data_IF_961473949713
#
_entry.id   IF_961473949713
#
_cell.length_a   1.000
_cell.length_b   1.000
_cell.length_c   1.000
_cell.angle_alpha   90.00
_cell.angle_beta   90.00
_cell.angle_gamma   90.00
#
_symmetry.space_group_name_H-M   'P 1'
#
loop_
_entity.id
_entity.type
_entity.pdbx_description
1 polymer ?
#
# COMPACT_ATOMS: atom_id res chain seq x y z
N UNK A 1 -4.90 -3.63 6.71
CA UNK A 1 -5.02 -2.26 5.93
C UNK A 1 -6.28 -2.08 5.69
N UNK A 2 -7.17 -3.07 6.15
CA UNK A 2 -8.68 -2.98 6.43
C UNK A 2 -9.06 -1.90 6.85
N UNK A 3 -8.37 -1.33 7.63
CA UNK A 3 -8.66 0.10 8.07
C UNK A 3 -7.73 0.90 7.87
N UNK A 4 -6.20 1.54 7.31
CA UNK A 4 -5.77 2.42 7.06
C UNK A 4 -6.48 3.05 5.45
N UNK A 5 -6.06 2.11 4.52
CA UNK A 5 -6.84 2.20 3.19
C UNK A 5 -7.99 3.07 3.20
N UNK A 6 -9.27 2.35 4.02
CA UNK A 6 -10.06 3.14 3.65
C UNK A 6 -10.28 4.32 4.35
N UNK A 7 -9.22 5.08 5.22
CA UNK A 7 -9.59 5.89 6.46
C UNK A 7 -9.30 6.96 5.46
N UNK A 8 -7.77 6.51 4.58
CA UNK A 8 -7.03 7.53 3.75
C UNK A 8 -7.88 7.84 2.61
N UNK A 9 -8.64 6.68 2.18
CA UNK A 9 -9.72 7.52 1.20
C UNK A 9 -10.58 8.68 1.62
N UNK A 10 -11.15 7.98 2.89
CA UNK A 10 -12.04 9.47 3.50
C UNK A 10 -11.23 11.01 3.80
N UNK A 11 -10.34 10.65 3.80
CA UNK A 11 -9.22 11.51 4.07
C UNK A 11 -8.90 12.51 2.89
N UNK A 12 -8.50 11.81 1.69
CA UNK A 12 -8.49 12.18 0.10
C UNK A 12 -10.16 12.73 -0.16
N UNK A 13 -10.92 12.23 0.07
CA UNK A 13 -12.19 12.69 -0.37
C UNK A 13 -12.75 13.94 0.48
N UNK A 14 -12.28 13.87 1.89
CA UNK A 14 -12.65 15.03 2.70
C UNK A 14 -11.75 16.58 2.09
N UNK A 15 -10.50 16.20 1.57
CA UNK A 15 -9.70 16.79 0.82
C UNK A 15 -10.00 17.50 -0.20
N UNK A 16 -10.84 17.17 -1.06
CA UNK A 16 -11.28 16.93 -2.79
C UNK A 16 -12.10 18.10 -2.10
N UNK A 17 -13.05 17.48 -1.31
CA UNK A 17 -13.82 18.69 -0.90
C UNK A 17 -13.64 20.10 -0.81
N UNK A 18 -12.92 20.01 0.69
CA UNK A 18 -11.79 21.41 0.78
C UNK A 18 -11.16 21.85 -0.33
N UNK A 19 -10.67 21.56 -1.57
CA UNK A 19 -9.82 22.23 -2.60
C UNK A 19 -11.36 22.91 -3.32
N UNK A 20 -12.49 22.33 -3.41
CA UNK A 20 -13.58 22.62 -3.62
C UNK A 20 -13.71 24.09 -3.25
N UNK A 21 -14.29 24.05 -2.21
CA UNK A 21 -14.77 24.93 -0.85
C UNK A 21 -14.24 26.12 -0.60
N UNK A 22 -12.30 25.88 -1.38
CA UNK A 22 -11.46 26.70 -1.22
C UNK A 22 -10.88 27.21 -2.36
N UNK A 23 -11.22 26.86 -3.07
CA UNK A 23 -11.16 27.72 -5.06
C UNK A 23 -10.74 29.20 -5.01
N UNK A 24 -11.85 29.82 -4.46
CA UNK A 24 -11.76 31.39 -4.59
C UNK A 24 -10.96 32.36 -3.28
N UNK A 25 -10.27 31.53 -2.08
CA UNK A 25 -9.96 32.12 -1.23
C UNK A 25 -8.39 32.05 -1.30
N UNK A 26 -7.84 33.50 -1.93
CA UNK A 26 -6.76 33.76 -2.67
C UNK A 26 -5.95 34.12 -1.35
N UNK A 27 -4.50 33.91 -0.74
CA UNK A 27 -3.48 33.45 0.47
C UNK A 27 -2.10 34.07 -0.45
N UNK A 28 -1.35 34.30 0.74
CA UNK A 28 -0.03 35.03 0.42
C UNK A 28 0.65 33.15 0.77
N UNK A 29 1.57 32.71 -0.54
CA UNK A 29 2.90 31.81 -0.15
C UNK A 29 3.32 31.85 0.60
N UNK A 30 3.85 30.61 1.08
CA UNK A 30 5.12 30.79 1.57
C UNK A 30 6.33 30.06 1.99
N UNK A 31 7.17 30.24 1.29
CA UNK A 31 8.67 29.70 0.94
C UNK A 31 10.31 29.88 2.00
N UNK A 32 10.42 29.07 2.46
CA UNK A 32 11.53 29.25 3.49
C UNK A 32 10.59 30.38 4.76
N UNK A 33 9.70 29.67 4.86
CA UNK A 33 8.53 30.62 5.99
C UNK A 33 8.65 32.24 5.61
N UNK A 34 8.92 32.46 4.49
CA UNK A 34 8.81 34.03 4.05
C UNK A 34 7.49 34.27 3.16
N UNK A 35 7.32 35.23 3.20
CA UNK A 35 6.06 35.48 2.01
C UNK A 35 7.00 35.40 0.44
N UNK A 36 5.77 34.57 -0.39
CA UNK A 36 6.45 34.39 -1.67
C UNK A 36 4.62 34.90 -2.43
N UNK A 37 4.52 34.16 -3.78
CA UNK A 37 3.73 34.94 -4.83
C UNK A 37 2.44 34.31 -3.90
N UNK A 38 1.26 35.08 -4.40
CA UNK A 38 -0.19 34.78 -4.54
C UNK A 38 -0.42 33.01 -4.83
N UNK A 39 -1.06 32.25 -4.24
CA UNK A 39 -2.13 31.19 -4.36
C UNK A 39 -3.61 31.05 -3.75
N UNK A 40 -4.44 29.91 -4.41
CA UNK A 40 -5.47 30.06 -3.66
C UNK A 40 -5.65 28.82 -2.55
N UNK A 41 -5.89 28.68 -1.41
CA UNK A 41 -5.98 27.72 -0.54
C UNK A 41 -6.51 26.61 -1.05
N UNK A 42 -7.54 26.62 -1.95
CA UNK A 42 -7.81 25.38 -2.77
C UNK A 42 -6.45 24.75 -3.42
N UNK A 43 -5.61 25.60 -4.33
CA UNK A 43 -4.20 25.27 -4.62
C UNK A 43 -3.28 24.48 -3.79
N UNK A 44 -3.34 24.89 -2.03
CA UNK A 44 -2.53 24.22 -1.50
C UNK A 44 -3.19 23.23 -0.86
N UNK A 45 -4.98 23.08 -0.34
CA UNK A 45 -5.13 21.88 -0.20
C UNK A 45 -4.89 20.52 -1.59
N UNK A 46 -5.27 21.28 -2.73
CA UNK A 46 -4.74 20.11 -4.14
C UNK A 46 -3.74 19.45 -3.70
N UNK A 47 -1.95 19.72 -3.14
CA UNK A 47 -1.13 19.46 -2.72
C UNK A 47 -1.65 18.48 -1.79
N UNK A 48 -2.28 18.54 -0.28
CA UNK A 48 -2.81 17.63 0.51
C UNK A 48 -3.12 16.36 0.46
N UNK A 49 -3.85 16.89 -0.97
CA UNK A 49 -4.67 15.72 -1.14
C UNK A 49 -4.26 14.48 -2.05
N UNK A 50 -2.83 15.02 -3.41
CA UNK A 50 -2.42 14.39 -3.89
C UNK A 50 -1.57 13.50 -3.27
N UNK A 51 -1.20 14.55 -2.17
CA UNK A 51 0.37 13.46 -1.04
C UNK A 51 -0.41 12.13 -0.50
N UNK A 52 -2.09 12.10 -0.23
CA UNK A 52 -2.73 11.34 0.04
C UNK A 52 -2.65 9.91 -0.69
N UNK A 53 -3.29 10.51 -2.12
CA UNK A 53 -3.41 9.96 -3.18
C UNK A 53 -2.47 8.82 -3.74
N UNK A 54 -0.70 9.52 -3.31
CA UNK A 54 0.46 8.87 -3.43
C UNK A 54 0.65 8.16 -2.11
N UNK A 55 0.25 8.14 -1.31
CA UNK A 55 0.83 7.36 0.04
C UNK A 55 -0.30 6.50 -0.32
N UNK A 56 -1.41 6.47 -0.67
CA UNK A 56 -2.42 4.88 -0.67
C UNK A 56 -1.58 4.03 -2.11
N UNK A 57 -1.67 4.90 -2.89
CA UNK A 57 -0.65 3.95 -4.09
C UNK A 57 1.21 3.18 -3.46
N UNK A 58 1.16 3.87 -2.80
CA UNK A 58 3.07 3.39 -2.39
C UNK A 58 2.51 2.28 -1.51
N UNK A 59 1.52 1.91 -0.54
CA UNK A 59 0.88 1.08 0.39
C UNK A 59 0.69 0.03 -0.46
N UNK A 60 -0.20 0.27 -1.61
CA UNK A 60 -0.70 -1.01 -2.24
C UNK A 60 0.46 -1.43 -3.29
N UNK A 61 1.50 -0.73 -3.39
CA UNK A 61 2.38 -1.34 -4.04
C UNK A 61 3.32 -1.87 -2.59
N UNK A 62 3.72 -1.46 -1.85
CA UNK A 62 4.44 -2.20 -1.17
C UNK A 62 3.97 -3.53 -0.33
N UNK A 63 2.15 -3.75 0.03
CA UNK A 63 1.66 -4.89 0.09
C UNK A 63 2.16 -5.83 -0.78
N UNK A 64 2.26 -5.71 -2.32
CA UNK A 64 2.46 -6.99 -3.44
C UNK A 64 3.68 -7.46 -2.98
N UNK A 65 4.83 -7.01 -2.09
CA UNK A 65 5.84 -7.42 -1.41
C UNK A 65 5.89 -7.79 -0.29
N UNK A 66 4.94 -7.73 0.67
CA UNK A 66 4.84 -7.74 2.18
C UNK A 66 3.52 -9.20 2.12
N UNK A 67 3.21 -9.55 1.36
CA UNK A 67 1.92 -10.29 1.27
C UNK A 67 2.05 -11.57 1.10
N UNK A 68 3.45 -12.05 -0.10
CA UNK A 68 4.19 -13.27 -0.44
C UNK A 68 4.39 -14.01 1.03
N UNK A 69 4.10 -15.39 1.76
CA UNK A 69 4.20 -16.01 2.69
C UNK A 69 5.71 -17.41 2.23
N UNK A 70 6.35 -17.57 3.17
CA UNK A 70 7.53 -18.61 2.79
C UNK A 70 6.83 -20.08 3.34
N UNK A 71 5.34 -19.79 3.56
CA UNK A 71 5.25 -21.30 4.27
C UNK A 71 5.09 -22.72 3.36
N UNK A 72 5.90 -23.43 3.88
CA UNK A 72 6.05 -24.60 2.67
C UNK A 72 7.29 -24.86 2.76
N UNK A 73 8.34 -23.94 2.93
CA UNK A 73 10.14 -23.67 2.24
C UNK A 73 10.45 -24.45 3.75
N UNK A 74 9.84 -25.08 4.62
CA UNK A 74 10.80 -25.80 5.66
C UNK A 74 11.77 -25.27 6.02
N UNK A 75 12.75 -25.95 6.84
CA UNK A 75 14.00 -25.00 7.56
C UNK A 75 14.78 -24.43 7.22
N UNK A 76 15.37 -24.66 5.52
CA UNK A 76 16.01 -24.06 4.83
C UNK A 76 15.19 -23.67 3.76
N UNK A 77 14.34 -23.89 2.99
CA UNK A 77 14.05 -23.34 2.40
C UNK A 77 13.58 -23.89 0.56
N UNK A 78 14.08 -25.39 0.78
CA UNK A 78 14.01 -26.36 -0.34
C UNK A 78 12.53 -27.15 -0.07
N UNK A 79 11.54 -27.27 0.84
CA UNK A 79 10.25 -27.63 0.96
C UNK A 79 10.86 -29.11 1.73
N UNK A 80 12.01 -29.55 2.07
CA UNK A 80 11.47 -30.82 2.67
C UNK A 80 10.77 -31.24 3.91
N UNK A 81 10.53 -32.40 3.66
CA UNK A 81 9.51 -32.97 4.97
C UNK A 81 7.92 -32.44 4.54
N UNK A 82 7.93 -31.18 3.99
CA UNK A 82 6.82 -30.76 3.63
C UNK A 82 5.67 -31.42 2.55
N UNK A 83 4.75 -32.06 2.99
CA UNK A 83 3.56 -32.75 2.18
C UNK A 83 3.54 -32.12 0.79
N UNK A 84 3.21 -32.86 -0.49
CA UNK A 84 2.73 -32.74 -1.40
C UNK A 84 1.64 -31.60 -1.64
N UNK A 85 1.89 -30.63 -2.33
CA UNK A 85 0.66 -29.59 -2.26
C UNK A 85 0.58 -28.83 -0.82
N UNK A 86 1.50 -29.11 0.12
CA UNK A 86 1.16 -28.14 1.43
C UNK A 86 0.65 -26.98 1.33
N UNK A 87 2.22 -26.01 0.70
CA UNK A 87 1.99 -24.68 0.02
C UNK A 87 1.35 -24.24 -0.29
N UNK A 88 0.41 -24.87 -1.50
CA UNK A 88 -0.78 -24.23 -2.37
C UNK A 88 -1.48 -24.49 -1.29
N UNK A 89 -2.39 -25.66 -0.61
CA UNK A 89 -3.42 -26.38 0.29
C UNK A 89 -3.54 -25.09 1.46
N UNK A 90 -2.25 -24.52 2.22
CA UNK A 90 -2.52 -23.63 2.85
C UNK A 90 -2.52 -22.11 2.30
N UNK A 91 -2.03 -21.81 1.24
CA UNK A 91 -2.45 -20.63 0.30
C UNK A 91 -3.70 -20.41 0.63
N UNK A 92 -4.31 -21.46 -0.48
CA UNK A 92 -5.82 -21.63 -0.56
C UNK A 92 -6.83 -21.48 0.90
N UNK A 93 -6.46 -22.29 1.60
CA UNK A 93 -7.39 -21.68 2.87
C UNK A 93 -6.98 -20.21 3.64
N UNK A 94 -5.93 -20.01 3.71
CA UNK A 94 -5.20 -18.43 3.94
C UNK A 94 -6.29 -17.25 3.42
N UNK A 95 -6.28 -17.42 2.05
CA UNK A 95 -6.82 -16.77 1.03
C UNK A 95 -8.89 -16.85 1.11
N UNK A 96 -9.02 -17.80 1.95
CA UNK A 96 -10.07 -17.73 1.92
C UNK A 96 -10.95 -17.08 3.93
N UNK A 97 -9.80 -17.16 4.62
CA UNK A 97 -9.95 -16.30 6.07
C UNK A 97 -9.49 -15.05 5.65
N UNK A 98 -8.61 -14.50 5.52
CA UNK A 98 -8.05 -13.13 4.74
C UNK A 98 -8.05 -12.53 3.62
N UNK A 99 -8.42 -11.35 3.04
CA UNK A 99 -8.23 -10.78 1.93
C UNK A 99 -7.22 -9.74 2.77
N UNK A 100 -5.93 -8.77 1.62
CA UNK A 100 -6.11 -9.69 0.46
C UNK A 100 -5.50 -11.11 0.57
N UNK A 101 -5.67 -11.61 -1.23
CA UNK A 101 -5.22 -13.07 -1.42
C UNK A 101 -3.63 -13.18 -1.21
N UNK A 102 -3.16 -14.22 -0.16
CA UNK A 102 -1.95 -14.45 0.17
C UNK A 102 -1.54 -15.29 -1.20
N UNK A 103 -0.01 -14.75 -1.09
CA UNK A 103 0.70 -14.90 -2.69
C UNK A 103 2.06 -15.81 -2.37
N UNK A 104 2.26 -17.00 -3.08
CA UNK A 104 3.72 -17.21 -3.11
C UNK A 104 4.63 -16.83 -2.66
N UNK A 105 5.66 -16.85 -2.05
CA UNK A 105 7.00 -16.49 -2.12
C UNK A 105 8.15 -16.89 -2.45
N UNK A 106 8.39 -16.75 -3.87
CA UNK A 106 9.55 -17.43 -4.48
C UNK A 106 10.69 -18.04 -3.71
N UNK A 107 11.01 -19.46 -3.81
CA UNK A 107 12.22 -20.26 -2.88
C UNK A 107 13.02 -20.55 -4.17
N UNK A 108 14.46 -19.32 -3.98
CA UNK A 108 15.36 -19.41 -4.47
C UNK A 108 16.47 -20.84 -4.61
N UNK A 109 16.24 -21.84 -3.26
CA UNK A 109 16.67 -23.15 -2.87
C UNK A 109 16.38 -24.26 -4.03
N UNK A 110 14.90 -24.12 -4.37
CA UNK A 110 13.77 -24.97 -4.77
C UNK A 110 14.08 -24.54 -6.47
N UNK A 111 14.16 -23.54 -6.69
CA UNK A 111 14.50 -23.05 -8.16
C UNK A 111 16.08 -23.20 -8.71
N UNK A 112 16.82 -23.78 -7.82
CA UNK A 112 18.65 -23.99 -8.00
C UNK A 112 18.24 -25.54 -8.44
N UNK A 113 17.70 -26.44 -8.58
CA UNK A 113 17.40 -27.25 -8.16
C UNK A 113 18.26 -28.20 -6.61
N UNK A 114 18.32 -27.86 -5.68
CA UNK A 114 19.27 -28.41 -4.42
C UNK A 114 17.94 -28.53 -3.55
N UNK A 115 17.01 -29.52 -3.90
CA UNK A 115 15.64 -30.08 -3.30
C UNK A 115 15.44 -30.55 -3.64
#
# INVERSE_FOLDING_TARGET
MEQLLPALEQLQQTFARKVEAFADIVKVGRTHLQDAVPLTLGQEFSGYMTQVADAQSRLQQAMLRAMPVAQGGTAVGTGLNAPHGFAAGLRARAGRLHRPAVRARAQPLRAAGLA
#
